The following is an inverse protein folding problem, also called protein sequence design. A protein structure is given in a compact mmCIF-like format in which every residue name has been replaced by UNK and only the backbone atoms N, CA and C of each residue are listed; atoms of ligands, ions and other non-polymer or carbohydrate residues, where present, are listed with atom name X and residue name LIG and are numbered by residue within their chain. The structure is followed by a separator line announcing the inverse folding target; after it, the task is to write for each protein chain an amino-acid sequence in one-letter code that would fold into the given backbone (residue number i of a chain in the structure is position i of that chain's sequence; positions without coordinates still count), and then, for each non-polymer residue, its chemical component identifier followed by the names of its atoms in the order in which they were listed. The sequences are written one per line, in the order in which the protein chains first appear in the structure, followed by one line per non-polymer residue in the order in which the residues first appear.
data_IF_381003313924
#
_entry.id   IF_381003313924
#
_cell.length_a   1.000
_cell.length_b   1.000
_cell.length_c   1.000
_cell.angle_alpha   90.00
_cell.angle_beta   90.00
_cell.angle_gamma   90.00
#
_symmetry.space_group_name_H-M   'P 1'
#
loop_
_entity.id
_entity.type
_entity.pdbx_description
1 polymer ?
#
# COMPACT_ATOMS: atom_id res chain seq x y z
N UNK A 1 -15.25 -13.99 -17.50
CA UNK A 1 -14.92 -12.83 -18.46
C UNK A 1 -15.64 -11.49 -17.87
N UNK A 2 -15.54 -10.40 -17.17
CA UNK A 2 -16.79 -9.64 -16.83
C UNK A 2 -16.17 -8.82 -17.53
N UNK A 3 -17.27 -8.43 -18.40
CA UNK A 3 -17.86 -7.52 -19.44
C UNK A 3 -17.76 -6.17 -18.80
N UNK A 4 -17.37 -4.35 -18.67
CA UNK A 4 -17.74 -3.53 -18.41
C UNK A 4 -19.42 -3.36 -18.55
N UNK A 5 -19.98 -2.09 -18.01
CA UNK A 5 -21.45 -1.86 -18.55
C UNK A 5 -21.76 -2.08 -20.25
N UNK A 6 -20.97 -1.61 -20.75
CA UNK A 6 -21.04 -1.94 -22.16
C UNK A 6 -20.70 -3.09 -23.44
N UNK A 7 -20.72 -4.26 -22.25
CA UNK A 7 -19.96 -5.39 -22.75
C UNK A 7 -18.64 -5.30 -23.67
N UNK A 8 -17.73 -4.64 -23.37
CA UNK A 8 -15.92 -4.85 -23.36
C UNK A 8 -15.72 -5.26 -22.56
N UNK A 9 -14.15 -5.71 -23.03
CA UNK A 9 -13.15 -5.97 -22.03
C UNK A 9 -12.86 -4.94 -20.75
N UNK A 10 -12.80 -5.26 -19.88
CA UNK A 10 -12.02 -4.24 -18.78
C UNK A 10 -10.42 -4.41 -19.33
N UNK A 11 -9.92 -2.83 -19.50
CA UNK A 11 -8.43 -2.80 -20.03
C UNK A 11 -7.82 -1.52 -19.08
N UNK A 12 -8.29 -1.56 -18.07
CA UNK A 12 -8.67 -0.95 -16.75
C UNK A 12 -7.08 -1.28 -16.47
N UNK A 13 -5.78 -0.39 -15.75
CA UNK A 13 -4.65 -0.93 -15.57
C UNK A 13 -4.56 -0.24 -14.22
N UNK A 14 -4.41 -1.19 -13.40
CA UNK A 14 -3.63 -1.22 -11.96
C UNK A 14 -2.75 -1.31 -11.16
N UNK A 15 -2.34 -0.32 -10.65
CA UNK A 15 -1.03 -0.35 -9.83
C UNK A 15 -0.83 -0.84 -8.49
N UNK A 16 -0.58 -1.45 -7.47
CA UNK A 16 0.03 -1.72 -6.84
C UNK A 16 0.80 -1.58 -6.21
N UNK A 17 1.01 -0.98 -5.02
CA UNK A 17 2.37 -1.08 -4.28
C UNK A 17 2.60 -1.78 -3.10
N UNK A 18 3.57 -2.78 -2.72
CA UNK A 18 3.05 -3.49 -1.68
C UNK A 18 4.67 -3.86 -1.18
N UNK A 19 4.73 -4.74 0.70
CA UNK A 19 5.13 -4.88 0.93
C UNK A 19 6.28 -3.17 1.96
N UNK A 20 7.02 -4.10 3.34
CA UNK A 20 7.54 -2.99 3.70
C UNK A 20 8.99 -2.78 2.94
N UNK A 21 9.18 -1.01 2.92
CA UNK A 21 10.59 -0.74 2.29
C UNK A 21 11.38 -0.76 3.31
N UNK A 22 12.94 -0.88 2.84
CA UNK A 22 13.92 -1.36 3.99
C UNK A 22 14.89 0.14 3.50
N UNK A 23 14.94 0.59 4.54
CA UNK A 23 16.45 1.86 4.85
C UNK A 23 17.47 1.26 5.51
N UNK A 24 18.62 0.90 4.51
CA UNK A 24 19.74 0.67 4.96
C UNK A 24 20.35 1.94 5.75
N UNK A 25 21.12 1.44 6.79
CA UNK A 25 22.07 1.94 7.53
C UNK A 25 23.74 1.80 6.68
N UNK A 26 23.66 0.11 6.56
CA UNK A 26 25.36 0.13 6.24
C UNK A 26 24.57 -1.04 4.97
N UNK A 27 25.65 -1.25 4.40
CA UNK A 27 25.41 -3.09 3.41
C UNK A 27 24.97 -3.92 3.62
N UNK A 28 24.52 -4.33 5.14
CA UNK A 28 23.70 -5.45 5.73
C UNK A 28 22.71 -5.09 6.66
N UNK A 29 22.41 -4.10 7.36
CA UNK A 29 21.61 -3.36 8.26
C UNK A 29 21.13 -2.60 8.02
N UNK A 30 19.60 -2.03 8.40
CA UNK A 30 18.24 -1.30 7.93
C UNK A 30 17.25 -1.26 8.60
N UNK A 31 16.40 -0.61 8.74
CA UNK A 31 15.08 -0.70 8.99
C UNK A 31 14.04 -0.35 8.28
N UNK A 32 13.05 -1.77 8.82
CA UNK A 32 11.77 -2.17 7.57
C UNK A 32 10.57 -2.07 8.41
N UNK A 33 9.61 -1.78 7.58
CA UNK A 33 7.87 -2.04 8.65
C UNK A 33 7.85 -3.45 8.21
N UNK A 34 7.11 -3.77 9.51
CA UNK A 34 7.01 -5.36 9.63
C UNK A 34 5.62 -6.04 8.19
N UNK A 35 5.42 -5.29 7.41
CA UNK A 35 4.69 -5.42 6.42
C UNK A 35 4.87 -7.04 5.80
N UNK A 36 3.82 -7.76 5.79
CA UNK A 36 3.89 -9.24 4.96
C UNK A 36 3.75 -9.10 3.59
N UNK A 37 3.13 -8.34 2.88
CA UNK A 37 2.79 -8.17 1.38
C UNK A 37 1.46 -8.85 1.44
N UNK A 38 0.72 -9.61 2.12
CA UNK A 38 -1.00 -10.41 2.12
C UNK A 38 -1.96 -9.38 1.43
N UNK A 39 -1.68 -8.72 2.06
CA UNK A 39 -3.02 -7.77 1.59
C UNK A 39 -3.30 -7.07 -0.37
N UNK A 40 -2.07 -6.32 -0.33
CA UNK A 40 -1.78 -6.18 -1.82
C UNK A 40 -1.25 -6.96 -2.59
N UNK A 41 -0.84 -8.65 -2.28
CA UNK A 41 -1.06 -9.69 -2.72
C UNK A 41 -2.77 -9.93 -3.12
N UNK A 42 -3.78 -10.54 -2.41
CA UNK A 42 -5.36 -10.59 -2.31
C UNK A 42 -5.71 -9.51 -3.38
N UNK A 43 -5.44 -8.58 -3.08
CA UNK A 43 -6.05 -7.32 -4.04
C UNK A 43 -5.51 -7.64 -5.22
N UNK A 44 -4.10 -7.57 -5.58
CA UNK A 44 -3.78 -7.74 -7.38
C UNK A 44 -4.63 -9.27 -7.58
N UNK A 45 -4.59 -10.12 -6.43
CA UNK A 45 -5.29 -11.60 -7.43
C UNK A 45 -7.00 -10.64 -8.03
N UNK A 46 -7.76 -10.21 -6.86
CA UNK A 46 -8.66 -9.96 -6.98
C UNK A 46 -8.92 -9.22 -8.10
N UNK A 47 -7.84 -8.00 -8.63
CA UNK A 47 -7.79 -7.29 -9.92
C UNK A 47 -7.67 -8.31 -11.28
N UNK A 48 -6.85 -8.87 -10.84
CA UNK A 48 -6.83 -10.02 -11.98
C UNK A 48 -8.21 -10.58 -12.49
N UNK A 49 -8.25 -11.56 -11.44
CA UNK A 49 -9.71 -11.85 -11.26
C UNK A 49 -10.72 -11.48 -12.20
N UNK A 50 -10.96 -9.91 -11.92
CA UNK A 50 -11.66 -8.90 -12.74
C UNK A 50 -11.65 -8.82 -14.04
N UNK A 51 -10.27 -9.11 -14.48
CA UNK A 51 -10.01 -8.92 -15.66
C UNK A 51 -8.68 -7.05 -16.00
N UNK A 52 -8.42 -6.83 -14.75
CA UNK A 52 -7.81 -5.57 -14.77
C UNK A 52 -6.44 -5.86 -15.40
N UNK A 53 -5.83 -5.18 -16.03
CA UNK A 53 -4.18 -5.28 -16.09
C UNK A 53 -3.22 -5.07 -14.72
N UNK A 54 -2.48 -5.62 -14.20
CA UNK A 54 -1.81 -5.52 -12.98
C UNK A 54 -0.44 -5.42 -13.12
N UNK A 55 -0.02 -4.45 -12.09
CA UNK A 55 1.05 -4.29 -12.32
C UNK A 55 1.55 -3.90 -10.78
N UNK A 56 2.63 -5.14 -10.19
CA UNK A 56 3.11 -4.85 -8.92
C UNK A 56 4.32 -4.14 -8.87
N UNK A 57 4.15 -3.13 -7.90
CA UNK A 57 5.76 -2.74 -6.99
C UNK A 57 5.43 -3.02 -5.70
N UNK A 58 6.97 -3.99 -5.37
CA UNK A 58 7.13 -4.94 -5.02
C UNK A 58 8.46 -4.46 -3.77
N UNK A 59 8.34 -3.92 -2.48
CA UNK A 59 9.57 -4.18 -1.48
C UNK A 59 9.58 -5.52 -0.99
N UNK A 60 9.82 -5.33 0.72
CA UNK A 60 9.83 -6.84 0.92
C UNK A 60 9.31 -7.47 1.34
N UNK A 61 9.01 -8.45 0.83
CA UNK A 61 7.11 -9.43 1.54
C UNK A 61 7.63 -10.59 1.88
N UNK A 62 6.74 -11.59 2.72
CA UNK A 62 6.78 -12.72 3.01
C UNK A 62 6.25 -13.51 1.99
N UNK A 63 5.52 -12.99 1.67
CA UNK A 63 4.62 -14.01 0.47
C UNK A 63 4.99 -14.40 -1.23
N UNK A 64 4.86 -15.47 -1.33
CA UNK A 64 5.26 -15.84 -3.19
C UNK A 64 4.10 -15.06 -3.76
N UNK A 65 4.88 -14.48 -4.90
CA UNK A 65 3.96 -13.49 -5.94
C UNK A 65 4.18 -14.64 -7.00
N UNK A 66 2.70 -14.35 -7.59
CA UNK A 66 2.69 -15.65 -8.95
C UNK A 66 3.56 -14.83 -10.02
N UNK A 67 3.93 -16.07 -10.64
CA UNK A 67 4.25 -15.50 -12.30
C UNK A 67 3.54 -14.54 -13.49
N UNK A 68 1.69 -14.72 -13.33
CA UNK A 68 1.28 -14.06 -14.01
C UNK A 68 1.18 -12.32 -13.44
N UNK A 69 1.53 -11.89 -12.77
CA UNK A 69 1.75 -10.20 -12.86
C UNK A 69 3.07 -9.93 -12.91
N UNK A 70 3.00 -8.51 -13.76
CA UNK A 70 3.90 -7.78 -14.10
C UNK A 70 4.60 -7.11 -12.94
N UNK A 71 5.96 -7.90 -12.37
CA UNK A 71 6.53 -7.57 -10.83
C UNK A 71 8.13 -6.07 -11.05
N UNK A 72 7.56 -4.95 -10.67
CA UNK A 72 9.10 -4.40 -10.55
C UNK A 72 9.28 -4.33 -8.99
N UNK A 73 10.90 -4.67 -8.79
CA UNK A 73 11.22 -4.93 -7.37
C UNK A 73 12.09 -3.46 -7.02
N UNK A 74 11.60 -3.12 -5.68
CA UNK A 74 12.28 -1.71 -4.98
C UNK A 74 12.77 -2.36 -3.45
N UNK A 75 13.42 -1.65 -3.02
CA UNK A 75 13.96 -1.73 -1.66
C UNK A 75 13.42 -0.48 -0.91
N UNK A 76 13.77 0.83 -1.30
CA UNK A 76 13.55 1.88 -0.23
C UNK A 76 12.16 2.52 -0.83
N UNK A 77 12.06 3.22 -0.01
CA UNK A 77 11.19 4.16 -0.08
C UNK A 77 11.53 5.11 -1.40
N UNK A 78 12.64 5.84 -1.71
CA UNK A 78 12.72 6.29 -2.53
C UNK A 78 13.37 5.69 -3.72
N UNK A 79 13.59 4.43 -4.15
CA UNK A 79 13.43 3.72 -4.97
C UNK A 79 11.52 3.48 -5.76
N UNK A 80 10.83 3.26 -4.44
CA UNK A 80 9.28 2.97 -4.47
C UNK A 80 9.02 4.41 -5.36
N UNK A 81 9.45 5.05 -4.65
CA UNK A 81 8.56 6.83 -5.37
C UNK A 81 8.93 6.91 -6.69
N UNK A 82 10.23 6.60 -7.48
CA UNK A 82 10.69 6.35 -8.20
C UNK A 82 10.02 5.87 -9.51
N UNK A 83 9.49 4.60 -9.17
CA UNK A 83 9.01 3.60 -9.62
C UNK A 83 7.84 3.98 -10.03
N UNK A 84 6.94 4.25 -8.74
CA UNK A 84 5.60 4.89 -8.80
C UNK A 84 5.23 6.55 -9.58
N UNK A 85 6.17 7.13 -9.59
CA UNK A 85 6.10 8.62 -10.71
C UNK A 85 6.47 7.91 -11.72
N UNK A 86 7.41 7.02 -12.52
CA UNK A 86 7.57 6.58 -13.67
C UNK A 86 6.21 5.64 -14.36
N UNK A 87 5.70 5.71 -13.73
CA UNK A 87 4.21 4.77 -14.24
C UNK A 87 2.41 5.32 -13.68
N UNK A 88 2.20 5.93 -13.13
CA UNK A 88 1.02 6.79 -12.66
C UNK A 88 0.96 7.17 -13.86
N UNK A 89 1.58 8.17 -14.27
CA UNK A 89 0.83 8.72 -15.68
C UNK A 89 0.16 7.98 -16.48
N UNK A 90 0.00 6.45 -16.95
CA UNK A 90 -0.60 5.73 -17.51
C UNK A 90 -1.48 4.37 -16.94
N UNK A 91 -1.39 4.68 -15.75
CA UNK A 91 -2.42 4.38 -14.71
C UNK A 91 -3.84 4.58 -14.94
N UNK A 92 -4.76 3.87 -14.71
CA UNK A 92 -5.94 4.31 -14.13
C UNK A 92 -6.26 4.29 -12.57
N UNK A 93 -5.94 3.22 -11.88
CA UNK A 93 -6.42 2.91 -10.64
C UNK A 93 -4.99 2.95 -9.70
N UNK A 94 -4.57 3.31 -8.47
CA UNK A 94 -3.52 3.25 -7.96
C UNK A 94 -4.06 2.55 -6.52
N UNK A 95 -3.55 1.30 -6.03
CA UNK A 95 -3.98 1.02 -4.86
C UNK A 95 -2.54 1.07 -3.72
N UNK A 96 -2.44 1.98 -2.66
CA UNK A 96 -1.42 2.56 -1.96
C UNK A 96 -1.36 1.68 -0.62
N UNK A 97 -0.84 0.51 -0.65
CA UNK A 97 -1.01 -0.78 0.50
C UNK A 97 0.92 -0.97 0.77
N UNK A 98 1.87 -0.36 0.02
CA UNK A 98 3.03 -0.72 0.59
C UNK A 98 3.40 0.57 2.03
N UNK A 99 3.60 -0.45 3.15
CA UNK A 99 4.50 0.30 4.30
C UNK A 99 5.88 1.14 4.03
N UNK A 100 5.38 2.14 3.59
CA UNK A 100 6.71 3.28 3.10
C UNK A 100 7.33 3.48 4.49
N UNK A 101 8.65 3.42 4.95
CA UNK A 101 9.57 3.71 6.13
C UNK A 101 9.02 5.39 5.80
N UNK A 102 8.59 6.22 7.21
CA UNK A 102 8.45 6.91 7.44
C UNK A 102 9.65 8.04 7.38
N UNK A 103 10.85 7.09 7.98
CA UNK A 103 12.21 7.63 8.17
C UNK A 103 13.12 7.18 7.60
N UNK A 104 14.46 7.80 6.68
CA UNK A 104 15.52 6.80 6.76
C UNK A 104 16.30 7.80 7.02
N UNK A 105 17.48 7.22 6.93
CA UNK A 105 19.24 7.30 7.31
C UNK A 105 19.97 8.54 7.06
N UNK A 106 19.83 9.71 7.71
CA UNK A 106 20.64 10.66 6.79
C UNK A 106 21.76 10.50 6.50
N UNK A 107 22.64 9.74 7.14
CA UNK A 107 23.98 9.06 6.20
C UNK A 107 24.11 7.76 6.33
N UNK A 108 24.84 7.17 5.21
CA UNK A 108 24.53 5.60 4.60
C UNK A 108 25.97 5.63 4.95
N UNK A 109 26.47 4.42 5.56
CA UNK A 109 27.36 3.90 5.71
C UNK A 109 27.67 2.94 4.59
N UNK A 110 28.78 3.16 3.91
CA UNK A 110 29.16 2.27 2.45
C UNK A 110 29.93 0.77 3.37
N UNK A 111 30.47 0.95 4.43
CA UNK A 111 31.13 0.10 5.06
C UNK A 111 30.34 -0.65 6.60
N UNK A 112 30.06 -1.81 7.15
CA UNK A 112 29.93 -2.09 7.88
C UNK A 112 30.06 -1.52 9.24
N UNK A 113 29.48 -1.15 9.74
CA UNK A 113 29.60 -0.22 10.92
C UNK A 113 30.18 -1.24 12.04
N UNK A 114 31.33 -1.13 12.88
CA UNK A 114 31.49 -1.49 14.26
C UNK A 114 30.58 -1.46 15.37
N UNK A 115 30.76 -2.90 15.96
CA UNK A 115 29.69 -2.70 16.60
C UNK A 115 30.05 -3.08 17.99
N UNK A 116 31.21 -2.55 18.26
CA UNK A 116 32.79 -2.48 20.03
C UNK A 116 31.95 -1.24 20.33
N UNK A 117 31.17 -0.34 19.86
CA UNK A 117 30.71 1.06 20.35
C UNK A 117 29.28 1.31 20.15
N UNK A 118 28.95 2.28 21.24
CA UNK A 118 27.39 2.63 20.68
C UNK A 118 27.67 3.60 20.05
N UNK A 119 26.05 3.30 19.33
CA UNK A 119 26.27 3.77 17.75
C UNK A 119 24.56 5.04 17.72
N UNK A 120 24.89 6.23 17.43
CA UNK A 120 23.34 7.41 17.54
C UNK A 120 23.22 7.54 16.58
N UNK A 121 22.03 7.58 15.98
CA UNK A 121 22.04 7.32 14.58
C UNK A 121 20.71 8.91 14.53
N UNK A 122 21.07 9.47 13.54
CA UNK A 122 20.07 10.38 12.68
C UNK A 122 19.16 9.66 11.69
N UNK A 123 17.69 10.29 11.55
CA UNK A 123 16.97 9.77 10.95
C UNK A 123 16.17 11.42 10.46
N UNK A 124 16.04 10.83 9.63
CA UNK A 124 15.21 12.21 8.72
C UNK A 124 14.09 11.87 7.74
N UNK A 125 12.63 12.71 8.04
CA UNK A 125 11.63 12.03 7.11
C UNK A 125 11.64 11.69 5.39
N UNK A 126 10.68 10.70 5.14
CA UNK A 126 10.48 10.46 3.71
C UNK A 126 9.82 11.29 2.90
N UNK A 127 9.48 10.86 1.66
CA UNK A 127 8.88 11.66 1.19
C UNK A 127 7.37 11.28 1.60
N UNK A 128 5.92 11.60 1.59
CA UNK A 128 5.06 10.92 1.36
C UNK A 128 4.42 11.05 -0.20
N UNK A 129 4.36 9.47 -0.54
CA UNK A 129 4.21 9.66 -2.07
C UNK A 129 2.88 9.81 -2.26
N UNK A 130 1.98 9.02 -1.75
CA UNK A 130 0.66 9.40 -1.44
C UNK A 130 0.21 10.09 -2.30
N UNK A 131 0.81 11.71 -1.39
CA UNK A 131 0.37 12.93 -1.63
C UNK A 131 0.57 13.68 -3.16
N UNK A 132 1.51 13.11 -3.80
CA UNK A 132 1.49 13.28 -5.01
C UNK A 132 0.96 12.91 -6.19
N UNK A 133 0.17 12.06 -6.31
CA UNK A 133 -0.50 10.96 -7.13
C UNK A 133 -1.44 11.54 -7.81
N UNK A 134 -1.54 12.61 -7.35
CA UNK A 134 -3.13 13.12 -7.89
C UNK A 134 -2.57 14.72 -8.83
N UNK A 135 -1.15 14.94 -8.00
CA UNK A 135 -0.43 16.21 -9.35
C UNK A 135 -0.07 15.23 -10.45
N UNK A 136 0.36 14.35 -10.07
CA UNK A 136 1.02 13.20 -11.84
C UNK A 136 -0.16 12.35 -12.28
N UNK A 137 -0.96 12.21 -12.20
CA UNK A 137 -2.34 11.83 -12.65
C UNK A 137 -3.65 12.25 -11.75
N UNK A 138 -4.48 13.49 -12.14
CA UNK A 138 -5.36 14.00 -11.39
C UNK A 138 -6.49 13.20 -11.67
N UNK A 139 -7.10 12.30 -12.93
CA UNK A 139 -7.93 11.09 -12.99
C UNK A 139 -7.74 9.89 -12.38
N UNK A 140 -6.44 9.72 -11.88
CA UNK A 140 -6.39 8.25 -11.71
C UNK A 140 -7.27 7.73 -10.32
N UNK A 141 -7.78 6.80 -9.91
CA UNK A 141 -8.86 6.39 -9.38
C UNK A 141 -7.69 6.07 -8.26
N UNK A 142 -7.74 7.03 -6.57
CA UNK A 142 -6.30 6.73 -6.18
C UNK A 142 -7.40 5.43 -4.57
N UNK A 143 -6.21 4.55 -4.59
CA UNK A 143 -7.07 3.98 -2.69
C UNK A 143 -5.79 4.00 -1.80
N UNK A 144 -5.93 4.64 -0.64
CA UNK A 144 -4.87 4.34 0.39
C UNK A 144 -4.91 3.88 1.30
N UNK A 145 -4.10 3.36 2.10
CA UNK A 145 -4.32 2.61 3.34
C UNK A 145 -3.59 2.78 4.60
N UNK A 146 -4.54 3.03 5.65
CA UNK A 146 -4.38 3.93 6.89
C UNK A 146 -4.70 2.62 7.97
N UNK A 147 -3.15 2.16 8.63
CA UNK A 147 -2.90 1.15 9.66
C UNK A 147 -2.82 1.93 10.89
N UNK A 148 -3.29 1.82 11.79
CA UNK A 148 -3.44 2.64 13.27
C UNK A 148 -2.93 1.92 14.39
N UNK A 149 -2.19 1.89 15.48
CA UNK A 149 -2.30 1.28 16.70
C UNK A 149 -3.12 1.58 17.67
N UNK A 150 -4.08 0.88 18.30
CA UNK A 150 -4.13 1.31 19.88
C UNK A 150 -5.18 2.75 20.20
N UNK A 151 -6.01 2.67 18.99
CA UNK A 151 -7.07 3.51 18.52
C UNK A 151 -8.73 3.34 18.11
N UNK A 152 -9.47 4.63 18.76
CA UNK A 152 -10.62 4.60 18.81
C UNK A 152 -11.15 4.20 17.25
N UNK A 153 -12.48 3.65 17.22
CA UNK A 153 -13.34 3.57 15.60
C UNK A 153 -13.37 5.18 15.12
N UNK A 154 -13.76 6.01 16.00
CA UNK A 154 -13.80 7.69 15.62
C UNK A 154 -12.58 7.64 15.36
N UNK A 155 -12.03 7.67 16.02
CA UNK A 155 -10.52 8.50 15.61
C UNK A 155 -9.50 7.69 14.31
N UNK A 156 -9.54 6.53 14.35
CA UNK A 156 -9.48 5.97 12.83
C UNK A 156 -10.16 5.88 11.54
N UNK A 157 -11.53 6.25 12.05
CA UNK A 157 -12.07 7.16 10.73
C UNK A 157 -11.43 8.49 10.44
N UNK A 158 -11.68 9.12 11.80
CA UNK A 158 -11.39 10.62 11.67
C UNK A 158 -9.39 10.95 10.54
N UNK A 159 -9.19 10.12 10.75
CA UNK A 159 -7.18 9.70 10.75
C UNK A 159 -7.40 9.75 8.52
N UNK A 160 -8.19 8.53 8.29
CA UNK A 160 -9.02 8.32 7.30
C UNK A 160 -9.09 9.37 5.86
N UNK A 161 -10.07 9.96 6.94
CA UNK A 161 -10.96 11.19 5.99
C UNK A 161 -10.03 12.19 5.87
N UNK A 162 -8.66 12.78 7.21
CA UNK A 162 -7.75 13.46 7.12
C UNK A 162 -6.61 13.26 5.64
N UNK A 163 -6.36 11.69 5.45
CA UNK A 163 -5.66 10.84 4.66
C UNK A 163 -6.73 11.60 3.32
N UNK A 164 -7.71 11.61 3.14
CA UNK A 164 -8.79 12.00 1.80
C UNK A 164 -8.06 13.56 1.54
N UNK A 165 -8.35 14.11 2.66
CA UNK A 165 -8.20 15.72 2.48
C UNK A 165 -6.76 16.02 2.02
N UNK A 166 -6.03 15.43 2.67
CA UNK A 166 -4.43 15.59 2.55
C UNK A 166 -3.48 15.11 1.06
N UNK A 167 -4.29 14.09 0.80
CA UNK A 167 -3.67 13.64 -0.42
C UNK A 167 -4.76 13.09 -1.48
N UNK A 168 -6.05 13.64 -1.67
CA UNK A 168 -6.95 13.66 -2.78
C UNK A 168 -7.25 11.92 -3.06
N UNK A 169 -7.08 11.03 -1.81
CA UNK A 169 -7.63 9.87 -1.85
C UNK A 169 -9.05 9.73 -2.43
N UNK A 170 -9.43 8.49 -3.35
CA UNK A 170 -10.70 8.70 -3.50
C UNK A 170 -11.45 7.86 -2.65
N UNK A 171 -11.04 6.52 -1.92
CA UNK A 171 -10.86 5.58 -1.41
C UNK A 171 -10.37 5.16 -0.15
N UNK A 172 -10.21 5.04 0.93
CA UNK A 172 -9.30 4.94 2.39
C UNK A 172 -9.84 3.77 2.74
N UNK A 173 -8.71 3.21 3.43
CA UNK A 173 -8.82 1.85 3.78
C UNK A 173 -8.59 1.69 5.32
N UNK A 174 -9.05 2.16 6.38
CA UNK A 174 -8.52 2.05 7.47
C UNK A 174 -8.35 0.63 8.72
N UNK A 175 -7.83 0.28 9.45
CA UNK A 175 -7.49 -0.76 10.27
C UNK A 175 -6.68 -0.41 11.32
N UNK A 176 -7.08 -1.00 12.23
CA UNK A 176 -6.42 -0.88 13.69
C UNK A 176 -5.58 -2.14 13.67
N UNK A 177 -3.89 -2.18 13.75
CA UNK A 177 -3.45 -3.68 13.75
C UNK A 177 -2.73 -4.04 15.37
N UNK A 178 -3.66 -3.30 16.24
CA UNK A 178 -3.18 -3.35 17.32
C UNK A 178 -3.71 -5.20 17.61
N UNK A 179 -4.74 -5.65 17.32
CA UNK A 179 -5.69 -6.79 17.50
C UNK A 179 -4.89 -7.71 17.06
N UNK A 180 -4.63 -8.91 17.86
CA UNK A 180 -3.60 -10.27 17.40
C UNK A 180 -4.07 -10.53 16.21
N UNK A 181 -5.22 -10.90 15.86
CA UNK A 181 -6.24 -11.70 14.47
C UNK A 181 -5.85 -9.92 13.18
N UNK A 182 -5.65 -9.30 13.35
CA UNK A 182 -5.30 -7.87 12.65
C UNK A 182 -3.95 -7.43 11.94
N UNK A 183 -3.23 -8.08 13.06
CA UNK A 183 -1.58 -7.60 12.80
C UNK A 183 -1.43 -7.77 10.96
N UNK A 184 -0.56 -7.34 11.18
CA UNK A 184 0.65 -7.69 9.65
C UNK A 184 0.86 -9.27 9.05
N UNK A 185 1.05 -9.51 9.90
CA UNK A 185 1.36 -10.88 9.42
C UNK A 185 0.10 -11.83 9.71
N UNK A 186 -0.77 -11.29 10.50
CA UNK A 186 -2.19 -12.10 10.13
C UNK A 186 -2.61 -12.46 8.72
N UNK A 187 -3.46 -13.46 8.47
CA UNK A 187 -4.41 -13.71 7.56
C UNK A 187 -5.86 -12.97 7.08
N UNK A 188 -6.10 -12.54 8.52
CA UNK A 188 -6.96 -11.63 8.60
C UNK A 188 -6.74 -10.42 9.04
N UNK A 189 -8.15 -9.31 8.87
CA UNK A 189 -8.12 -8.13 9.03
C UNK A 189 -9.77 -7.44 9.42
N UNK A 190 -9.86 -6.28 10.16
CA UNK A 190 -11.05 -5.96 10.34
C UNK A 190 -10.85 -4.43 9.73
N UNK A 191 -11.54 -3.43 9.03
CA UNK A 191 -11.93 -2.85 8.25
C UNK A 191 -12.77 -1.69 7.99
N UNK A 192 -12.25 -0.33 7.84
CA UNK A 192 -13.34 0.73 7.52
C UNK A 192 -12.66 1.29 6.29
N UNK A 193 -13.71 0.98 5.16
CA UNK A 193 -13.99 1.38 3.78
C UNK A 193 -14.38 2.76 4.10
N UNK A 194 -13.65 4.21 3.76
CA UNK A 194 -13.94 5.49 4.20
C UNK A 194 -13.98 5.90 2.76
N UNK A 195 -15.05 6.78 2.38
CA UNK A 195 -14.92 7.73 1.52
C UNK A 195 -16.10 8.87 2.19
N UNK A 196 -16.93 9.02 1.05
CA UNK A 196 -18.13 9.93 1.59
C UNK A 196 -18.80 9.59 2.71
N UNK A 197 -18.98 7.73 2.05
CA UNK A 197 -19.62 7.12 3.31
C UNK A 197 -18.46 6.42 4.38
N UNK A 198 -19.18 5.51 5.19
CA UNK A 198 -18.23 4.10 5.85
C UNK A 198 -18.85 3.47 5.89
N UNK A 199 -18.34 1.77 5.51
CA UNK A 199 -18.89 1.13 5.13
C UNK A 199 -17.52 -0.05 6.10
N UNK A 200 -18.25 -0.62 7.13
CA UNK A 200 -17.10 -1.71 8.56
C UNK A 200 -17.18 -2.99 7.63
N UNK A 201 -16.44 -3.68 7.69
CA UNK A 201 -15.93 -4.55 7.47
C UNK A 201 -15.32 -5.21 9.08
N UNK A 202 -16.33 -6.52 9.16
CA UNK A 202 -16.33 -7.11 10.60
C UNK A 202 -14.59 -8.07 9.95
N UNK A 203 -14.18 -8.60 11.26
CA UNK A 203 -13.18 -9.60 10.85
C UNK A 203 -13.19 -10.21 10.38
N UNK A 204 -12.65 -10.71 8.59
CA UNK A 204 -12.67 -11.20 7.40
C UNK A 204 -11.20 -12.03 7.38
N UNK A 205 -11.42 -12.75 6.28
CA UNK A 205 -10.15 -13.28 6.17
C UNK A 205 -9.87 -11.49 4.92
N UNK A 206 -8.56 -11.65 4.34
CA UNK A 206 -7.92 -10.72 3.34
C UNK A 206 -8.02 -10.84 1.77
N UNK A 207 -8.60 -12.13 1.89
CA UNK A 207 -9.32 -12.55 0.58
C UNK A 207 -10.59 -11.82 0.22
N UNK A 208 -11.61 -12.50 1.41
CA UNK A 208 -13.06 -11.54 1.54
C UNK A 208 -12.65 -9.80 1.52
N UNK A 209 -12.14 -9.70 2.16
CA UNK A 209 -11.83 -7.68 2.54
C UNK A 209 -11.85 -7.83 0.63
N UNK A 210 -10.74 -7.93 0.62
CA UNK A 210 -9.70 -7.45 -1.41
C UNK A 210 -10.81 -7.74 -2.46
N UNK A 211 -11.73 -8.68 -2.15
CA UNK A 211 -13.08 -8.92 -2.82
C UNK A 211 -14.44 -7.59 -2.61
N UNK A 212 -14.55 -7.16 -0.96
CA UNK A 212 -15.02 -6.70 -0.93
C UNK A 212 -14.68 -4.90 -1.48
N UNK A 213 -13.78 -4.89 -0.90
CA UNK A 213 -13.02 -3.33 -1.54
C UNK A 213 -12.96 -3.33 -3.79
N UNK A 214 -12.67 -4.34 -4.09
CA UNK A 214 -12.41 -4.40 -5.48
C UNK A 214 -14.17 -4.28 -5.81
N UNK A 215 -15.20 -4.27 -4.89
CA UNK A 215 -16.50 -4.35 -5.86
C UNK A 215 -16.91 -3.20 -5.37
N UNK A 216 -16.45 -2.02 -3.82
CA UNK A 216 -16.60 -0.71 -3.76
C UNK A 216 -15.71 -0.17 -5.09
N UNK A 217 -14.54 -0.14 -5.30
CA UNK A 217 -13.88 0.55 -6.50
C UNK A 217 -14.74 0.05 -7.82
N UNK A 218 -15.53 -1.08 -8.51
CA UNK A 218 -16.03 -0.84 -9.46
C UNK A 218 -17.52 -0.29 -9.47
N UNK A 219 -17.91 0.07 -8.18
CA UNK A 219 -19.39 0.97 -8.41
C UNK A 219 -19.34 2.21 -8.49
N UNK A 220 -17.66 2.79 -8.31
CA UNK A 220 -17.22 4.09 -8.02
C UNK A 220 -16.32 4.55 -9.57
N UNK A 221 -15.98 3.82 -10.63
CA UNK A 221 -15.27 3.88 -11.55
C UNK A 221 -16.12 4.24 -13.03
#
# INVERSE_FOLDING_TARGET
INLNKWGGFIHEKVLISMGGTYEPIDPIRGITNKSSGKMGLELAKQAYIRGFDVTLIVANVSVRIPSVFNVIKVETAEEMNKAIKKLIPSQDIFISTAAVSDFKFEDKDTHKIDSSKALSINLKPTIKIIRQIKELNPDIFLVGFKAEVNISKEDIIASAKQQIKDAGTDLVIANDVSDENCHFGSDNNKVWIVDDDIVSVPLSSKKEIANIIFDVILEKI
#
